data_IF_386183345766
#
_entry.id   IF_386183345766
#
_cell.length_a   1.000
_cell.length_b   1.000
_cell.length_c   1.000
_cell.angle_alpha   90.00
_cell.angle_beta   90.00
_cell.angle_gamma   90.00
#
_symmetry.space_group_name_H-M   'P 1'
#
loop_
_entity.id
_entity.type
_entity.pdbx_description
1 polymer ?
#
# COMPACT_ATOMS: atom_id res chain seq x y z
N UNK A 1 49.27 18.21 32.77
CA UNK A 1 48.51 16.85 32.10
C UNK A 1 48.18 15.99 33.13
N UNK A 2 47.28 15.93 33.73
CA UNK A 2 46.77 15.08 34.93
C UNK A 2 46.79 13.63 33.76
N UNK A 3 46.79 12.89 34.76
CA UNK A 3 46.86 11.08 34.70
C UNK A 3 45.72 10.44 34.81
N UNK A 4 45.31 9.55 33.68
CA UNK A 4 44.13 8.81 33.33
C UNK A 4 43.42 8.14 34.79
N UNK A 5 42.20 8.32 35.01
CA UNK A 5 41.06 7.67 35.74
C UNK A 5 40.07 7.91 34.95
N UNK A 6 38.92 7.02 34.30
CA UNK A 6 38.21 6.52 34.62
C UNK A 6 37.09 7.54 34.54
N UNK A 7 37.24 7.99 32.13
CA UNK A 7 36.24 9.07 31.73
C UNK A 7 34.91 8.34 32.35
N UNK A 8 33.66 8.62 32.94
CA UNK A 8 32.68 9.14 32.96
C UNK A 8 32.27 8.34 31.75
N UNK A 9 31.92 7.25 31.81
CA UNK A 9 30.79 6.74 31.11
C UNK A 9 29.60 6.61 32.61
N UNK A 10 28.15 7.75 32.04
CA UNK A 10 28.17 8.29 33.32
C UNK A 10 27.18 6.80 33.66
N UNK A 11 27.57 6.16 34.97
CA UNK A 11 26.99 4.93 35.28
C UNK A 11 25.26 5.39 35.28
N UNK A 12 24.80 4.40 34.91
CA UNK A 12 22.88 4.69 34.56
C UNK A 12 22.49 4.82 36.09
N UNK A 13 22.25 6.06 35.82
CA UNK A 13 21.57 6.76 37.32
C UNK A 13 20.60 5.73 37.95
N UNK A 14 20.78 4.98 38.64
CA UNK A 14 19.13 4.19 39.26
C UNK A 14 18.37 5.11 39.50
N UNK A 15 18.53 6.41 39.77
CA UNK A 15 17.69 6.88 40.74
C UNK A 15 16.56 8.01 39.83
N UNK A 16 16.49 7.81 38.46
CA UNK A 16 15.86 8.44 38.09
C UNK A 16 14.43 7.63 37.44
N UNK A 17 13.70 7.36 38.03
CA UNK A 17 11.64 7.17 37.40
C UNK A 17 11.82 5.68 37.39
N UNK A 18 11.84 4.88 38.38
CA UNK A 18 11.28 3.86 37.67
C UNK A 18 10.07 3.26 38.06
N UNK A 19 9.30 3.72 36.89
CA UNK A 19 8.15 3.06 36.47
C UNK A 19 8.60 1.58 36.30
N UNK A 20 7.86 0.42 36.80
CA UNK A 20 8.34 -0.96 36.44
C UNK A 20 8.99 -1.40 35.33
N UNK A 21 9.50 -2.33 35.30
CA UNK A 21 9.80 -2.81 33.50
C UNK A 21 8.91 -3.35 32.55
N UNK A 22 7.59 -3.46 33.72
CA UNK A 22 6.56 -3.79 33.04
C UNK A 22 6.14 -1.96 32.41
N UNK A 23 6.31 -1.60 32.94
CA UNK A 23 5.52 -0.32 32.34
C UNK A 23 6.23 0.62 30.57
N UNK A 24 7.77 0.06 31.04
CA UNK A 24 8.30 -0.13 29.90
C UNK A 24 8.23 -0.90 28.66
N UNK A 25 7.87 -2.04 28.90
CA UNK A 25 7.12 -3.56 28.17
C UNK A 25 6.32 -2.48 27.64
N UNK A 26 4.98 -2.55 28.32
CA UNK A 26 3.92 -1.80 27.86
C UNK A 26 4.13 -0.24 26.85
N UNK A 27 4.55 0.42 26.93
CA UNK A 27 4.80 1.64 26.24
C UNK A 27 5.31 1.32 25.37
N UNK A 28 6.43 0.57 24.96
CA UNK A 28 7.15 -0.10 24.10
C UNK A 28 6.17 -1.21 22.88
N UNK A 29 5.13 -1.87 23.51
CA UNK A 29 3.86 -2.93 22.95
C UNK A 29 2.95 -1.43 22.69
N UNK A 30 2.97 -0.25 22.95
CA UNK A 30 1.85 0.83 22.56
C UNK A 30 2.10 1.76 21.34
N UNK A 31 3.82 1.70 21.73
CA UNK A 31 4.81 2.55 20.45
C UNK A 31 4.39 1.48 19.21
N UNK A 32 4.82 0.46 19.28
CA UNK A 32 4.61 -0.60 18.10
C UNK A 32 3.46 -0.79 17.37
N UNK A 33 2.24 -0.59 18.36
CA UNK A 33 0.87 -0.76 18.06
C UNK A 33 0.38 0.60 17.20
N UNK A 34 1.04 1.81 17.43
CA UNK A 34 1.11 3.52 17.25
C UNK A 34 1.70 2.85 15.92
N UNK A 35 2.83 2.51 15.85
CA UNK A 35 3.61 2.68 14.50
C UNK A 35 2.80 1.56 13.64
N UNK A 36 2.00 0.67 13.46
CA UNK A 36 1.64 -0.51 13.07
C UNK A 36 0.31 0.03 12.27
N UNK A 37 -0.44 0.87 13.18
CA UNK A 37 -1.67 1.00 12.56
C UNK A 37 -1.69 2.72 11.93
N UNK A 38 -0.51 3.45 12.16
CA UNK A 38 -0.49 4.69 11.53
C UNK A 38 -0.20 3.67 9.81
N UNK A 39 1.44 2.81 9.48
CA UNK A 39 1.80 2.18 8.81
C UNK A 39 0.51 2.03 7.82
N UNK A 40 -0.93 1.17 8.71
CA UNK A 40 -1.75 0.44 8.04
C UNK A 40 -2.93 1.75 7.18
N UNK A 41 -3.09 2.65 8.35
CA UNK A 41 -3.10 3.97 8.26
C UNK A 41 -3.16 4.46 6.90
N UNK A 42 -1.61 5.21 6.68
CA UNK A 42 -1.29 5.51 5.79
C UNK A 42 -1.01 4.90 4.55
N UNK A 43 -0.90 3.56 4.22
CA UNK A 43 -0.79 2.78 3.17
C UNK A 43 -2.23 2.50 2.42
N UNK A 44 -3.50 2.67 3.55
CA UNK A 44 -4.55 2.78 2.50
C UNK A 44 -4.70 4.11 1.94
N UNK A 45 -4.73 5.24 3.11
CA UNK A 45 -4.31 6.66 1.84
C UNK A 45 -3.62 6.45 0.82
N UNK A 46 -2.25 5.91 0.80
CA UNK A 46 -1.57 6.20 -1.04
C UNK A 46 -2.00 5.14 -1.56
N UNK A 47 -2.90 4.40 -1.39
CA UNK A 47 -3.23 3.33 -2.50
C UNK A 47 -4.67 4.04 -2.81
N UNK A 48 -5.49 4.64 -2.09
CA UNK A 48 -6.49 5.51 -2.94
C UNK A 48 -6.07 6.63 -3.39
N UNK A 49 -5.27 7.27 -3.12
CA UNK A 49 -4.72 8.52 -3.96
C UNK A 49 -3.78 7.90 -5.20
N UNK A 50 -3.50 7.09 -4.84
CA UNK A 50 -2.52 6.04 -6.37
C UNK A 50 -3.67 5.28 -7.55
N UNK A 51 -4.64 4.79 -6.88
CA UNK A 51 -6.17 4.44 -7.86
C UNK A 51 -7.03 5.62 -8.06
N UNK A 52 -6.84 6.83 -7.44
CA UNK A 52 -7.05 8.20 -8.64
C UNK A 52 -6.98 8.71 -9.49
N UNK A 53 -5.34 8.29 -9.89
CA UNK A 53 -4.88 8.60 -10.61
C UNK A 53 -4.38 7.84 -11.74
N UNK A 54 -4.95 6.23 -11.42
CA UNK A 54 -5.28 5.14 -12.29
C UNK A 54 -5.74 5.77 -13.45
N UNK A 55 -5.46 5.92 -14.88
CA UNK A 55 -6.16 6.08 -16.28
C UNK A 55 -6.57 4.38 -16.90
N UNK A 56 -7.41 4.27 -16.29
CA UNK A 56 -8.29 3.23 -17.59
C UNK A 56 -8.36 3.43 -19.06
N UNK A 57 -7.70 2.47 -19.68
CA UNK A 57 -7.38 2.73 -21.06
C UNK A 57 -8.70 1.74 -21.81
N UNK A 58 -9.73 2.39 -22.91
CA UNK A 58 -9.83 1.58 -23.28
C UNK A 58 -9.75 0.70 -23.77
N UNK A 59 -10.77 -0.61 -24.42
CA UNK A 59 -10.89 -2.06 -25.28
C UNK A 59 -9.21 -1.48 -25.69
N UNK A 60 -8.56 -2.42 -25.68
CA UNK A 60 -7.08 -3.19 -26.06
C UNK A 60 -6.65 -4.09 -26.83
N UNK A 61 -6.13 -4.29 -28.54
CA UNK A 61 -6.06 -5.31 -28.99
C UNK A 61 -4.98 -6.46 -28.20
N UNK A 62 -4.92 -7.65 -27.68
CA UNK A 62 -3.87 -8.28 -27.19
C UNK A 62 -3.23 -9.21 -28.32
N UNK A 63 -1.59 -8.53 -29.01
CA UNK A 63 -0.82 -8.51 -30.24
C UNK A 63 -0.16 -10.06 -30.05
N UNK A 64 0.09 -10.41 -28.80
CA UNK A 64 0.94 -11.25 -28.30
C UNK A 64 1.19 -11.71 -27.04
N UNK A 65 0.93 -12.97 -26.80
CA UNK A 65 1.44 -13.82 -25.31
C UNK A 65 3.09 -13.43 -25.80
N UNK A 66 3.61 -12.72 -24.45
CA UNK A 66 5.08 -13.22 -24.58
C UNK A 66 4.75 -14.04 -23.26
N UNK A 67 4.33 -14.17 -22.22
CA UNK A 67 4.27 -15.15 -21.15
C UNK A 67 3.22 -15.12 -20.62
N UNK A 68 2.92 -16.18 -19.72
CA UNK A 68 1.40 -16.49 -18.92
C UNK A 68 0.75 -14.93 -18.31
N UNK A 69 1.89 -14.35 -17.90
CA UNK A 69 1.73 -13.50 -16.79
C UNK A 69 1.79 -12.49 -17.70
N UNK A 70 2.52 -12.20 -19.20
CA UNK A 70 3.06 -10.91 -19.62
C UNK A 70 2.32 -10.81 -21.13
N UNK A 71 1.73 -9.41 -21.20
CA UNK A 71 0.65 -9.65 -22.45
C UNK A 71 1.28 -8.44 -23.55
N UNK A 72 1.59 -8.54 -24.77
CA UNK A 72 1.73 -7.58 -25.73
C UNK A 72 0.40 -6.70 -26.11
N UNK A 73 -0.29 -5.55 -26.26
CA UNK A 73 -1.49 -4.95 -26.56
C UNK A 73 -0.90 -3.78 -27.41
N UNK A 74 -1.99 -3.67 -27.92
CA UNK A 74 -1.89 -2.63 -29.29
C UNK A 74 -2.43 -1.05 -28.64
N UNK A 75 -1.06 -0.11 -28.34
CA UNK A 75 -1.84 0.91 -27.45
C UNK A 75 -1.91 1.88 -28.61
N UNK A 76 -3.15 2.96 -28.67
CA UNK A 76 -2.88 4.23 -28.78
C UNK A 76 -1.41 5.08 -29.09
N UNK A 77 -1.42 5.69 -30.40
CA UNK A 77 -0.18 6.22 -30.45
C UNK A 77 0.91 7.09 -29.99
N UNK A 78 -0.53 7.92 -28.93
CA UNK A 78 -0.48 8.83 -28.27
C UNK A 78 0.23 8.56 -26.73
N UNK A 79 0.13 6.99 -26.28
CA UNK A 79 0.50 6.72 -24.94
C UNK A 79 2.50 6.62 -25.17
N UNK A 80 2.73 7.51 -24.57
CA UNK A 80 4.23 7.02 -23.64
C UNK A 80 4.44 5.82 -23.36
N UNK A 81 3.29 4.90 -22.91
CA UNK A 81 3.94 3.73 -22.26
C UNK A 81 3.72 2.35 -22.79
N UNK A 82 5.04 1.87 -22.33
CA UNK A 82 5.37 0.22 -22.76
C UNK A 82 4.02 -0.45 -23.48
N UNK A 83 4.04 -1.31 -24.40
CA UNK A 83 2.96 -1.64 -24.66
C UNK A 83 2.57 -3.20 -24.26
N UNK A 84 3.49 -3.95 -23.18
CA UNK A 84 3.69 -4.72 -22.56
C UNK A 84 3.31 -4.61 -21.12
N UNK A 85 2.21 -5.41 -21.22
CA UNK A 85 1.24 -5.61 -19.70
C UNK A 85 1.16 -6.49 -19.44
N UNK A 86 1.42 -6.71 -17.42
CA UNK A 86 1.44 -7.54 -17.14
C UNK A 86 -0.51 -8.07 -17.12
N UNK A 87 -1.03 -9.53 -16.97
CA UNK A 87 -2.17 -10.16 -16.77
C UNK A 87 -2.81 -9.30 -15.64
N UNK A 88 -2.24 -8.62 -14.16
CA UNK A 88 -3.78 -8.14 -13.53
C UNK A 88 -3.74 -7.02 -13.82
N UNK A 89 -3.14 -6.28 -14.31
CA UNK A 89 -3.52 -4.71 -15.25
C UNK A 89 -4.44 -5.21 -16.56
N UNK A 90 -4.90 -5.90 -16.39
CA UNK A 90 -5.83 -6.30 -18.08
C UNK A 90 -7.31 -6.94 -17.47
N UNK A 91 -7.96 -6.36 -17.63
CA UNK A 91 -9.59 -6.60 -17.75
C UNK A 91 -10.14 -7.13 -18.74
N UNK A 92 -11.23 -8.66 -18.70
CA UNK A 92 -11.84 -8.75 -19.99
C UNK A 92 -12.54 -8.14 -20.46
N UNK A 93 -12.76 -8.22 -21.64
CA UNK A 93 -13.61 -6.70 -22.23
C UNK A 93 -14.95 -7.90 -22.38
N UNK A 94 -16.01 -6.83 -21.64
CA UNK A 94 -16.88 -7.25 -21.72
C UNK A 94 -18.04 -6.64 -22.52
N UNK A 95 -18.15 -6.98 -23.89
CA UNK A 95 -18.99 -6.49 -25.57
C UNK A 95 -20.07 -6.42 -24.86
N UNK A 96 -20.88 -4.71 -25.31
CA UNK A 96 -22.43 -4.38 -24.77
C UNK A 96 -23.26 -5.85 -24.81
N UNK A 97 -23.40 -7.01 -24.16
CA UNK A 97 -24.26 -7.95 -24.10
C UNK A 97 -24.85 -8.14 -22.46
N UNK A 98 -25.13 -7.19 -21.97
CA UNK A 98 -25.86 -6.56 -20.98
C UNK A 98 -27.11 -6.41 -21.32
N UNK A 99 -28.52 -6.84 -20.84
CA UNK A 99 -29.76 -6.50 -20.80
C UNK A 99 -30.04 -4.99 -20.01
N UNK A 100 -30.83 -3.95 -20.60
CA UNK A 100 -30.55 -2.43 -20.50
C UNK A 100 -30.80 -2.50 -18.76
N UNK A 101 -30.90 -3.35 -17.59
CA UNK A 101 -31.21 -2.87 -16.84
C UNK A 101 -30.02 -3.50 -15.50
N UNK A 102 -28.94 -4.09 -15.72
CA UNK A 102 -27.78 -4.57 -15.29
C UNK A 102 -26.84 -3.51 -14.40
N UNK A 103 -27.23 -2.16 -14.50
CA UNK A 103 -26.55 -1.25 -13.76
C UNK A 103 -27.18 -0.72 -12.76
N UNK A 104 -28.05 -1.31 -12.08
CA UNK A 104 -28.46 -0.51 -10.91
C UNK A 104 -28.21 -1.16 -9.85
N UNK A 105 -27.75 -2.36 -9.50
CA UNK A 105 -27.27 -2.92 -8.04
C UNK A 105 -26.16 -3.05 -7.37
N UNK A 106 -25.81 -1.64 -7.20
CA UNK A 106 -24.48 -1.60 -6.41
C UNK A 106 -24.98 -0.06 -5.18
N UNK A 107 -25.97 -0.65 -4.46
CA UNK A 107 -26.21 0.38 -3.42
C UNK A 107 -25.71 -0.27 -1.84
N UNK A 108 -24.38 0.10 -1.65
CA UNK A 108 -24.76 -1.35 -0.44
C UNK A 108 -25.75 -1.41 0.86
N UNK A 109 -25.62 -2.17 1.49
CA UNK A 109 -26.34 -2.44 2.81
C UNK A 109 -26.43 -1.21 3.59
N UNK A 110 -27.50 -0.54 3.64
CA UNK A 110 -27.97 0.37 5.17
C UNK A 110 -28.44 -0.37 6.06
N UNK A 111 -27.32 -0.57 7.20
CA UNK A 111 -27.47 -1.17 8.35
C UNK A 111 -28.19 -0.48 9.28
N UNK A 112 -29.21 -0.96 9.77
CA UNK A 112 -29.95 -0.35 11.65
C UNK A 112 -30.32 -1.71 12.23
#
# INVERSE_FOLDING_TARGET
MPRSPLELATLPDKTRHHGEAVDFVNDLQHLHQQAQRNLELSAAKYKSDADKKRREIGPVEVLKCINPNSYRVQLPSHLRRSNVFNVKHLSPFHGDNLPPDSWTNLSPPAGT
#
